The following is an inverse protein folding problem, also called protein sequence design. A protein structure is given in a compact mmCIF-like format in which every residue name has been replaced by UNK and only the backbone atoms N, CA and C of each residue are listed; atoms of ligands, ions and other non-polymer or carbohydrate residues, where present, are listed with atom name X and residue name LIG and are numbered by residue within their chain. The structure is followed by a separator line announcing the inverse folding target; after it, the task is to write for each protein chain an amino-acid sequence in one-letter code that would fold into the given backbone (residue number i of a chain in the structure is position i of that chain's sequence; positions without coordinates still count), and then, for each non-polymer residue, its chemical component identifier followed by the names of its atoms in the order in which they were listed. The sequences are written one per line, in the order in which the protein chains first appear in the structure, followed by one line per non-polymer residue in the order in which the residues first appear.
data_IF_488576054564
#
_entry.id   IF_488576054564
#
_cell.length_a   1.000
_cell.length_b   1.000
_cell.length_c   1.000
_cell.angle_alpha   90.00
_cell.angle_beta   90.00
_cell.angle_gamma   90.00
#
_symmetry.space_group_name_H-M   'P 1'
#
loop_
_entity.id
_entity.type
_entity.pdbx_description
1 polymer ?
#
# COMPACT_ATOMS: atom_id res chain seq x y z
N UNK A 1 -10.21 52.32 58.58
CA UNK A 1 -9.27 51.19 58.68
C UNK A 1 -9.34 50.28 57.01
N UNK A 2 -8.54 51.00 55.94
CA UNK A 2 -8.67 49.96 54.67
C UNK A 2 -7.69 48.56 54.56
N UNK A 3 -8.37 48.02 54.56
CA UNK A 3 -7.77 46.51 54.15
C UNK A 3 -7.32 46.70 52.50
N UNK A 4 -5.89 46.69 52.32
CA UNK A 4 -5.10 46.10 50.95
C UNK A 4 -5.34 44.66 50.55
N UNK A 5 -6.13 44.30 49.65
CA UNK A 5 -6.07 42.70 49.22
C UNK A 5 -4.81 42.48 48.14
N UNK A 6 -3.90 41.62 48.43
CA UNK A 6 -2.98 41.69 47.51
C UNK A 6 -3.64 40.44 46.82
N UNK A 7 -3.44 40.77 45.34
CA UNK A 7 -3.65 39.82 44.30
C UNK A 7 -2.54 38.94 44.03
N UNK A 8 -2.27 37.69 44.26
CA UNK A 8 -1.28 36.91 43.44
C UNK A 8 -1.70 36.23 42.35
N UNK A 9 -0.55 36.77 41.08
CA UNK A 9 -0.48 36.21 39.79
C UNK A 9 0.35 35.34 39.75
N UNK A 10 -0.73 34.35 39.38
CA UNK A 10 0.37 32.75 39.17
C UNK A 10 0.46 33.01 37.29
N UNK A 11 1.45 33.39 37.37
CA UNK A 11 2.24 32.54 36.25
C UNK A 11 2.24 31.26 35.72
N UNK A 12 1.37 30.69 34.90
CA UNK A 12 1.27 30.11 34.47
C UNK A 12 1.76 29.56 33.31
N UNK A 13 3.43 28.73 33.35
CA UNK A 13 4.44 28.50 32.04
C UNK A 13 3.57 27.98 30.68
N UNK A 14 3.21 28.52 30.10
CA UNK A 14 2.72 27.68 28.63
C UNK A 14 3.73 27.01 28.40
N UNK A 15 3.96 25.57 28.64
CA UNK A 15 4.39 24.77 28.21
C UNK A 15 4.37 24.28 26.59
N UNK A 16 5.45 24.86 25.81
CA UNK A 16 4.86 25.45 24.41
C UNK A 16 4.86 23.55 24.03
N UNK A 17 3.84 23.24 23.15
CA UNK A 17 3.30 22.10 22.72
C UNK A 17 4.63 21.57 21.48
N UNK A 18 4.91 19.89 21.70
CA UNK A 18 5.74 19.40 20.46
C UNK A 18 5.09 18.94 19.86
N UNK A 19 5.60 18.46 18.96
CA UNK A 19 5.02 17.53 17.63
C UNK A 19 5.48 15.81 18.09
N UNK A 20 4.55 15.41 17.56
CA UNK A 20 4.54 13.60 18.46
C UNK A 20 5.63 13.52 17.24
N UNK A 21 6.41 12.11 17.20
CA UNK A 21 7.14 11.22 16.16
C UNK A 21 6.79 11.09 15.09
N UNK A 22 6.70 11.35 13.84
CA UNK A 22 6.56 11.48 12.79
C UNK A 22 5.68 13.27 12.51
N UNK A 23 5.09 13.34 13.18
CA UNK A 23 3.98 14.95 13.22
C UNK A 23 4.99 15.63 12.37
N UNK A 24 4.12 16.48 11.53
CA UNK A 24 4.28 18.00 10.99
C UNK A 24 4.91 18.67 12.06
N UNK A 25 6.15 19.40 11.86
CA UNK A 25 7.02 20.32 12.53
C UNK A 25 7.39 21.19 11.76
N UNK A 26 6.43 21.80 10.39
CA UNK A 26 7.15 22.89 10.23
C UNK A 26 6.69 22.95 8.05
N UNK A 27 6.80 23.75 7.79
CA UNK A 27 6.04 24.05 5.96
C UNK A 27 5.06 25.04 6.06
N UNK A 28 5.10 25.58 4.67
CA UNK A 28 4.52 27.01 4.97
C UNK A 28 3.36 27.06 5.16
N UNK A 29 2.24 27.78 6.10
CA UNK A 29 1.11 28.31 6.56
C UNK A 29 1.37 26.98 8.00
N UNK A 30 2.60 26.53 8.59
CA UNK A 30 2.15 25.54 9.56
C UNK A 30 2.36 26.42 10.67
N UNK A 31 0.83 26.56 11.54
CA UNK A 31 1.08 27.21 12.58
C UNK A 31 0.66 25.86 14.42
N UNK A 32 1.37 24.64 13.73
CA UNK A 32 1.08 24.12 14.83
C UNK A 32 2.92 23.85 15.68
N UNK A 33 3.21 23.02 16.36
CA UNK A 33 4.46 22.68 17.10
C UNK A 33 5.27 22.61 16.13
N UNK A 34 6.96 23.42 16.16
CA UNK A 34 7.70 23.17 15.43
C UNK A 34 9.01 22.89 16.03
N UNK A 35 8.91 21.74 17.27
CA UNK A 35 9.52 21.32 17.93
C UNK A 35 9.38 19.77 18.17
N UNK A 36 9.95 18.72 18.18
CA UNK A 36 9.31 17.31 18.18
C UNK A 36 9.74 17.12 19.69
N UNK A 37 9.10 16.11 19.96
CA UNK A 37 9.40 14.84 21.54
C UNK A 37 10.66 14.39 21.60
N UNK A 38 11.08 13.85 22.64
CA UNK A 38 12.42 13.46 22.95
C UNK A 38 12.89 12.08 21.51
N UNK A 39 14.09 12.03 21.25
CA UNK A 39 14.19 11.44 20.34
C UNK A 39 14.01 11.28 18.98
N UNK A 40 13.36 12.40 18.57
CA UNK A 40 12.90 12.92 16.86
C UNK A 40 13.71 14.42 16.91
N UNK A 41 13.46 14.88 15.68
CA UNK A 41 13.74 16.30 14.76
C UNK A 41 13.18 16.55 13.72
N UNK A 42 13.17 17.69 13.90
CA UNK A 42 12.40 17.99 12.58
C UNK A 42 12.84 18.42 11.27
N UNK A 43 13.32 17.47 10.65
CA UNK A 43 13.45 17.28 9.39
C UNK A 43 12.67 17.89 8.12
N UNK A 44 13.17 18.91 7.32
CA UNK A 44 12.95 19.33 6.42
C UNK A 44 12.54 18.45 5.27
N UNK A 45 11.15 18.22 4.54
CA UNK A 45 10.43 17.13 3.21
C UNK A 45 10.53 18.21 2.19
N UNK A 46 9.60 19.46 2.31
CA UNK A 46 9.51 20.48 1.16
C UNK A 46 8.73 21.40 1.87
N UNK A 47 8.78 22.69 0.84
CA UNK A 47 8.32 24.22 1.61
C UNK A 47 7.16 24.10 2.56
N UNK A 48 5.85 23.08 2.37
CA UNK A 48 4.73 23.06 3.02
C UNK A 48 4.93 21.96 4.05
N UNK A 49 5.90 21.06 4.07
CA UNK A 49 5.89 19.96 5.26
C UNK A 49 7.09 19.82 5.96
N UNK A 50 7.45 19.34 7.01
CA UNK A 50 8.80 19.13 7.75
C UNK A 50 8.06 18.15 8.65
N UNK A 51 8.84 16.93 9.02
CA UNK A 51 8.21 16.04 10.08
C UNK A 51 9.61 15.77 11.00
N UNK A 52 9.06 15.24 12.08
CA UNK A 52 9.31 14.60 13.34
C UNK A 52 10.20 13.16 13.21
N UNK A 53 11.62 12.94 12.72
CA UNK A 53 12.25 12.05 12.27
C UNK A 53 12.69 11.40 13.12
N UNK A 54 12.92 10.23 14.01
CA UNK A 54 14.23 9.73 14.45
C UNK A 54 15.24 10.05 14.50
N UNK A 55 16.05 10.88 15.11
CA UNK A 55 17.29 11.80 15.63
C UNK A 55 17.66 12.38 16.70
N UNK A 56 18.77 12.74 16.51
CA UNK A 56 19.30 13.49 18.44
C UNK A 56 19.41 14.66 17.72
N UNK A 57 18.92 16.14 18.29
CA UNK A 57 18.79 17.26 17.81
C UNK A 57 20.71 18.00 18.66
N UNK A 58 21.25 17.83 17.25
CA UNK A 58 22.34 18.49 17.16
C UNK A 58 22.04 20.31 17.13
N UNK A 59 22.13 21.03 18.20
CA UNK A 59 22.10 22.45 18.31
C UNK A 59 23.07 23.37 17.35
N UNK A 60 22.21 23.49 16.67
CA UNK A 60 23.27 24.29 15.38
C UNK A 60 22.80 26.03 15.76
N UNK A 61 22.93 26.59 16.91
CA UNK A 61 23.22 28.14 16.69
C UNK A 61 23.75 29.16 16.01
N UNK A 62 23.33 29.29 14.87
CA UNK A 62 23.96 30.29 13.80
C UNK A 62 24.34 31.82 14.35
N UNK A 63 25.55 32.37 14.88
CA UNK A 63 25.71 33.32 15.25
C UNK A 63 27.07 33.55 14.71
N UNK A 64 27.24 34.37 13.66
CA UNK A 64 28.12 34.82 12.67
C UNK A 64 29.28 35.71 13.65
N UNK A 65 30.47 35.41 14.18
CA UNK A 65 31.59 36.28 14.15
C UNK A 65 33.27 35.26 13.95
N UNK A 66 33.48 36.48 13.00
CA UNK A 66 34.83 36.20 12.64
C UNK A 66 35.50 36.09 13.86
N UNK A 67 36.89 35.50 13.96
CA UNK A 67 38.22 35.30 14.39
C UNK A 67 38.87 34.25 14.42
N UNK A 68 40.37 34.23 13.71
CA UNK A 68 40.98 33.19 13.75
C UNK A 68 42.00 32.65 14.51
N UNK A 69 42.21 31.68 14.91
CA UNK A 69 43.43 31.08 15.30
C UNK A 69 43.91 29.41 15.26
N UNK A 70 44.68 28.94 14.69
CA UNK A 70 44.99 27.31 14.80
C UNK A 70 45.31 26.47 16.30
N UNK A 71 44.10 25.38 15.71
CA UNK A 71 45.28 24.18 16.84
C UNK A 71 44.51 22.99 16.09
N UNK A 72 45.53 21.91 15.92
CA UNK A 72 45.25 20.37 15.57
C UNK A 72 44.83 20.35 16.79
N UNK A 73 44.03 19.10 16.27
CA UNK A 73 43.48 17.84 17.04
C UNK A 73 42.42 17.24 15.86
N UNK A 74 43.07 15.90 16.04
CA UNK A 74 42.34 14.75 14.81
C UNK A 74 41.36 14.39 15.59
N UNK A 75 39.85 14.89 15.13
CA UNK A 75 38.91 13.99 15.78
C UNK A 75 38.16 14.04 14.23
N UNK A 76 38.40 12.00 14.53
CA UNK A 76 37.32 11.30 13.44
C UNK A 76 36.01 11.38 13.53
N UNK A 77 35.43 12.34 12.80
CA UNK A 77 33.87 12.97 12.65
C UNK A 77 33.64 11.69 11.68
N UNK A 78 32.91 10.71 12.21
CA UNK A 78 31.89 10.03 11.34
C UNK A 78 30.79 10.64 10.68
N UNK A 79 30.78 10.73 9.63
CA UNK A 79 30.00 11.29 8.88
C UNK A 79 28.95 10.56 8.86
N UNK A 80 27.31 10.74 8.94
CA UNK A 80 26.31 10.00 8.78
C UNK A 80 25.73 10.87 7.77
N UNK A 81 26.23 9.74 6.43
CA UNK A 81 26.03 10.19 5.00
C UNK A 81 24.79 9.53 5.03
N UNK A 82 23.61 10.05 4.80
CA UNK A 82 22.45 9.51 4.50
C UNK A 82 22.51 9.24 2.88
N UNK A 83 22.31 8.03 2.85
CA UNK A 83 22.67 6.96 1.54
C UNK A 83 21.31 7.44 0.88
N UNK A 84 21.12 7.96 0.17
CA UNK A 84 20.41 8.01 -0.96
C UNK A 84 20.13 6.77 -1.48
N UNK A 85 18.92 5.61 -0.86
CA UNK A 85 18.95 4.22 -1.35
C UNK A 85 19.10 4.14 -2.85
N UNK A 86 19.86 2.95 -2.96
CA UNK A 86 20.37 2.83 -4.45
C UNK A 86 19.10 1.70 -5.18
N UNK A 87 19.09 1.70 -6.27
CA UNK A 87 18.85 1.46 -7.18
C UNK A 87 18.40 -0.59 -6.72
N UNK A 88 19.57 -0.94 -5.73
CA UNK A 88 19.25 -2.83 -5.57
C UNK A 88 18.35 -2.87 -3.80
N UNK A 89 18.18 -1.16 -3.40
CA UNK A 89 17.54 -1.45 -2.65
C UNK A 89 15.81 -1.49 -2.63
N UNK A 90 15.41 -1.41 -3.49
CA UNK A 90 14.06 -1.61 -3.51
C UNK A 90 13.75 -3.13 -4.28
N UNK A 91 12.31 -3.52 -4.46
CA UNK A 91 12.13 -4.36 -4.87
C UNK A 91 11.77 -4.59 -6.54
N UNK A 92 12.13 -5.15 -7.43
CA UNK A 92 12.09 -5.27 -8.57
C UNK A 92 11.69 -6.46 -9.30
N UNK A 93 11.58 -6.77 -10.60
CA UNK A 93 10.62 -7.72 -11.42
C UNK A 93 12.12 -8.46 -11.96
N UNK A 94 12.57 -9.55 -11.94
CA UNK A 94 13.52 -10.24 -12.91
C UNK A 94 13.70 -11.35 -13.64
N UNK A 95 13.17 -11.08 -14.60
CA UNK A 95 12.77 -12.64 -15.35
C UNK A 95 11.14 -12.86 -15.10
N UNK A 96 10.65 -13.86 -14.78
CA UNK A 96 9.61 -14.22 -14.39
C UNK A 96 9.85 -14.33 -12.94
N UNK A 97 10.71 -13.60 -12.08
CA UNK A 97 10.55 -13.71 -10.62
C UNK A 97 10.78 -12.69 -9.97
N UNK A 98 10.46 -12.06 -8.87
CA UNK A 98 10.43 -11.05 -7.83
C UNK A 98 12.54 -11.17 -7.08
N UNK A 99 12.63 -9.80 -7.37
CA UNK A 99 13.95 -9.61 -6.33
C UNK A 99 13.58 -9.14 -4.78
N UNK A 100 13.74 -9.06 -3.70
CA UNK A 100 13.42 -8.54 -2.72
C UNK A 100 14.52 -8.63 -1.94
N UNK A 101 15.29 -7.68 -0.99
CA UNK A 101 16.23 -7.57 -0.65
C UNK A 101 17.46 -8.10 -0.96
N UNK A 102 17.70 -8.23 -2.32
CA UNK A 102 18.85 -8.82 -3.36
C UNK A 102 18.41 -10.42 -3.31
N UNK A 103 17.38 -11.43 -2.95
CA UNK A 103 16.61 -12.35 -2.99
C UNK A 103 15.95 -12.49 -4.31
N UNK A 104 16.72 -13.65 -5.49
CA UNK A 104 15.44 -13.14 -6.41
C UNK A 104 14.82 -14.79 -6.19
N UNK A 105 14.02 -14.99 -5.50
CA UNK A 105 13.07 -15.91 -5.66
C UNK A 105 11.38 -15.87 -5.45
N UNK A 106 10.70 -16.48 -5.35
CA UNK A 106 9.22 -16.94 -4.57
C UNK A 106 8.84 -16.44 -3.60
N UNK A 107 7.86 -15.96 -3.12
CA UNK A 107 7.59 -15.03 -2.29
C UNK A 107 6.19 -15.11 -2.04
N UNK A 108 5.71 -15.64 -0.77
CA UNK A 108 4.54 -15.87 0.02
C UNK A 108 3.89 -14.37 0.46
N UNK A 109 2.75 -14.18 0.58
CA UNK A 109 2.45 -12.60 1.61
C UNK A 109 0.83 -12.82 1.74
N UNK A 110 0.12 -11.75 1.90
CA UNK A 110 -1.34 -11.99 2.19
C UNK A 110 -1.89 -10.14 2.12
N UNK A 111 -3.18 -10.34 2.19
CA UNK A 111 -3.53 -9.04 2.27
C UNK A 111 -4.21 -8.56 3.48
N UNK A 112 -3.93 -7.40 3.97
CA UNK A 112 -4.42 -7.13 5.13
C UNK A 112 -5.08 -5.86 4.91
N UNK A 113 -5.85 -5.55 3.96
CA UNK A 113 -7.02 -4.83 3.39
C UNK A 113 -7.02 -3.38 4.97
N UNK A 114 -7.13 -3.83 5.88
CA UNK A 114 -8.05 -2.86 6.83
C UNK A 114 -7.03 -2.33 8.15
N UNK A 115 -5.41 -2.70 7.59
CA UNK A 115 -4.16 -2.60 8.49
C UNK A 115 -4.04 -0.84 8.46
N UNK A 116 -4.44 -0.02 7.11
CA UNK A 116 -3.88 1.31 7.34
C UNK A 116 -5.49 2.63 7.91
N UNK A 117 -6.41 1.64 8.34
CA UNK A 117 -7.78 1.71 8.69
C UNK A 117 -7.08 1.93 10.39
N UNK A 118 -6.54 1.18 11.21
CA UNK A 118 -6.04 1.00 12.52
C UNK A 118 -5.43 2.22 12.83
N UNK A 119 -6.12 2.58 14.36
CA UNK A 119 -5.88 4.08 14.77
C UNK A 119 -4.86 4.02 16.39
N UNK A 120 -4.43 2.36 16.24
CA UNK A 120 -3.37 2.55 17.01
C UNK A 120 -2.03 1.61 17.08
N UNK A 121 -0.90 2.44 17.12
CA UNK A 121 0.56 1.79 16.16
C UNK A 121 0.79 0.78 16.99
N UNK A 122 0.48 0.28 18.33
CA UNK A 122 1.08 -1.50 18.34
C UNK A 122 -0.12 -2.29 18.13
N UNK A 123 -1.10 -2.17 17.50
CA UNK A 123 -1.80 -3.03 16.76
C UNK A 123 -1.08 -3.17 15.72
N UNK A 124 -0.66 -2.27 14.52
CA UNK A 124 -0.13 -2.12 13.14
C UNK A 124 1.05 -3.04 13.51
N UNK A 125 1.89 -2.47 14.70
CA UNK A 125 3.44 -3.41 14.76
C UNK A 125 3.31 -4.58 15.13
N UNK A 126 1.82 -5.26 16.14
CA UNK A 126 1.66 -6.50 16.35
C UNK A 126 1.49 -7.38 15.33
N UNK A 127 0.43 -6.75 14.10
CA UNK A 127 0.12 -7.73 12.92
C UNK A 127 1.11 -7.97 11.67
N UNK A 128 1.99 -6.48 11.94
CA UNK A 128 3.77 -6.72 10.95
C UNK A 128 4.54 -7.42 11.72
N UNK A 129 4.88 -8.19 13.06
CA UNK A 129 5.52 -8.62 13.71
C UNK A 129 5.43 -9.66 13.56
N UNK A 130 3.54 -10.08 13.74
CA UNK A 130 2.97 -11.62 13.30
C UNK A 130 3.64 -12.19 11.79
N UNK A 131 2.80 -11.21 10.55
CA UNK A 131 3.47 -11.75 9.71
C UNK A 131 4.90 -11.67 8.79
N UNK A 132 5.46 -10.77 9.92
CA UNK A 132 7.39 -11.18 9.81
C UNK A 132 7.91 -12.63 10.23
N UNK A 133 7.36 -13.05 11.33
CA UNK A 133 7.40 -14.08 11.80
C UNK A 133 6.88 -15.51 11.10
N UNK A 134 5.54 -15.49 10.37
CA UNK A 134 5.40 -16.21 9.59
C UNK A 134 6.20 -16.47 8.38
N UNK A 135 7.57 -15.78 7.96
CA UNK A 135 8.38 -15.84 6.91
C UNK A 135 7.39 -14.98 5.60
N UNK A 136 6.60 -14.54 5.77
CA UNK A 136 5.66 -13.90 4.20
C UNK A 136 6.47 -12.60 4.06
N UNK A 137 6.74 -11.94 3.07
CA UNK A 137 7.22 -11.02 2.42
C UNK A 137 6.74 -9.77 1.98
N UNK A 138 5.94 -10.28 1.43
CA UNK A 138 4.84 -9.20 0.50
C UNK A 138 3.32 -9.09 1.75
N UNK A 139 2.61 -7.67 1.95
CA UNK A 139 1.66 -7.75 2.47
C UNK A 139 0.86 -6.10 1.72
N UNK A 140 -0.45 -6.64 0.84
CA UNK A 140 -1.47 -5.84 0.14
C UNK A 140 -2.20 -4.99 0.87
N UNK A 141 -2.16 -3.81 0.90
CA UNK A 141 -2.98 -3.10 1.91
C UNK A 141 -3.71 -1.72 0.93
N UNK A 142 -4.51 -1.47 1.56
CA UNK A 142 -5.30 -0.33 1.08
C UNK A 142 -5.14 1.10 1.07
N UNK A 143 -4.41 1.63 -0.02
CA UNK A 143 -4.08 3.14 0.06
C UNK A 143 -5.16 4.20 0.08
N UNK A 144 -6.17 3.61 0.24
CA UNK A 144 -7.42 4.77 -0.25
C UNK A 144 -8.47 4.53 1.07
N UNK A 145 -9.54 5.36 1.01
CA UNK A 145 -10.51 5.70 1.85
C UNK A 145 -11.20 6.60 1.76
N UNK A 146 -12.21 6.54 0.18
CA UNK A 146 -12.45 7.98 0.11
C UNK A 146 -14.24 8.01 0.40
N UNK A 147 -14.65 9.06 1.02
CA UNK A 147 -15.85 9.60 1.81
C UNK A 147 -16.37 10.49 0.76
N UNK A 148 -17.56 10.81 0.79
CA UNK A 148 -18.40 12.17 0.16
C UNK A 148 -18.91 13.02 1.63
N UNK A 149 -18.88 12.58 2.59
CA UNK A 149 -19.20 13.50 4.03
C UNK A 149 -18.12 13.40 4.96
N UNK A 150 -17.50 14.29 5.59
CA UNK A 150 -16.23 13.74 6.89
C UNK A 150 -17.30 12.90 8.12
N UNK A 151 -16.68 11.58 8.26
CA UNK A 151 -17.08 11.26 9.33
C UNK A 151 -16.60 11.46 10.42
N UNK A 152 -17.24 10.93 11.60
CA UNK A 152 -16.83 11.58 12.97
C UNK A 152 -15.75 11.18 13.33
N UNK A 153 -15.30 12.23 14.19
CA UNK A 153 -13.61 12.40 14.59
C UNK A 153 -13.30 11.03 15.50
N UNK A 154 -12.24 10.71 14.86
CA UNK A 154 -11.43 9.68 15.20
C UNK A 154 -11.72 8.39 14.30
N UNK A 155 -12.36 8.68 13.35
CA UNK A 155 -12.61 7.90 12.32
C UNK A 155 -11.82 7.94 11.22
N UNK A 156 -10.72 6.93 10.64
CA UNK A 156 -9.88 7.12 9.09
C UNK A 156 -10.84 7.60 7.58
N UNK A 157 -10.24 8.32 7.03
CA UNK A 157 -10.35 8.56 5.84
C UNK A 157 -9.16 9.02 5.31
N UNK A 158 -8.80 9.21 4.01
CA UNK A 158 -7.71 9.61 3.03
C UNK A 158 -8.34 11.24 2.03
N UNK A 159 -9.22 10.54 1.33
CA UNK A 159 -9.86 11.68 0.93
C UNK A 159 -11.31 12.28 0.72
N UNK A 160 -11.76 12.98 0.76
CA UNK A 160 -13.23 14.02 0.93
C UNK A 160 -13.45 14.46 -0.93
N UNK A 161 -14.34 13.81 -1.05
CA UNK A 161 -15.03 14.05 -2.73
C UNK A 161 -16.62 14.48 -2.38
N UNK A 162 -16.33 16.26 -2.81
CA UNK A 162 -17.58 16.73 -2.32
C UNK A 162 -17.72 18.35 -3.35
N UNK A 163 -18.92 17.77 -4.09
CA UNK A 163 -19.26 19.37 -5.18
C UNK A 163 -17.86 19.63 -6.24
N UNK A 164 -17.51 18.69 -6.29
CA UNK A 164 -16.58 18.75 -7.68
C UNK A 164 -14.83 19.15 -6.97
N UNK A 165 -14.77 18.58 -5.94
CA UNK A 165 -13.25 18.95 -5.36
C UNK A 165 -13.27 18.01 -4.22
N UNK A 166 -12.05 17.11 -4.45
CA UNK A 166 -11.31 16.15 -3.55
C UNK A 166 -10.59 17.19 -2.50
N UNK A 167 -10.10 16.58 -1.39
CA UNK A 167 -9.58 16.90 -0.55
C UNK A 167 -8.84 15.87 0.11
N UNK A 168 -7.60 16.05 0.58
CA UNK A 168 -6.91 14.77 1.08
C UNK A 168 -6.47 14.98 2.41
N UNK A 169 -6.72 13.97 3.26
CA UNK A 169 -6.75 13.86 4.35
C UNK A 169 -5.19 13.54 4.66
N UNK A 170 -4.29 14.57 5.23
CA UNK A 170 -3.05 14.36 5.55
C UNK A 170 -2.33 14.19 7.03
N UNK A 171 -3.51 14.15 7.91
CA UNK A 171 -3.63 13.94 9.84
C UNK A 171 -3.35 13.05 9.72
N UNK A 172 -3.57 12.97 11.50
CA UNK A 172 -3.38 11.66 12.32
C UNK A 172 -4.80 10.72 11.68
N UNK A 173 -6.00 10.93 11.06
CA UNK A 173 -6.82 9.76 10.80
C UNK A 173 -6.98 10.29 9.54
N UNK A 174 -5.90 10.63 8.50
CA UNK A 174 -5.48 10.34 7.36
C UNK A 174 -4.52 9.85 6.57
N UNK A 175 -3.99 10.11 5.96
CA UNK A 175 -2.25 9.73 5.66
C UNK A 175 -1.19 9.24 6.47
N UNK A 176 -1.15 9.94 7.94
CA UNK A 176 -0.41 9.66 9.06
C UNK A 176 -0.65 8.34 9.24
N UNK A 177 -1.80 7.16 8.86
CA UNK A 177 -2.21 5.96 9.31
C UNK A 177 -1.03 5.04 8.31
N UNK A 178 -1.13 5.65 6.92
CA UNK A 178 -0.17 4.82 5.66
C UNK A 178 1.28 5.22 6.50
N UNK A 179 1.87 6.29 7.02
CA UNK A 179 3.60 6.38 7.09
C UNK A 179 3.64 5.57 8.65
N UNK A 180 2.75 5.37 9.42
CA UNK A 180 2.59 4.14 10.43
C UNK A 180 2.48 2.97 9.96
N UNK A 181 2.43 2.19 8.98
CA UNK A 181 2.10 1.16 8.72
C UNK A 181 3.69 0.86 7.73
N UNK A 182 4.15 2.06 6.69
CA UNK A 182 5.35 1.91 6.02
C UNK A 182 6.10 1.90 6.62
N UNK A 183 6.47 2.59 8.15
CA UNK A 183 7.48 2.74 8.87
C UNK A 183 7.56 1.34 9.69
N UNK A 184 6.55 0.99 9.91
CA UNK A 184 6.44 -0.26 10.85
C UNK A 184 6.58 -1.78 9.66
N UNK A 185 6.61 -1.02 8.50
CA UNK A 185 7.00 -2.67 7.74
C UNK A 185 8.77 -2.20 7.38
N UNK A 186 9.17 -1.26 7.19
CA UNK A 186 10.25 -0.80 6.96
C UNK A 186 11.40 -1.56 7.99
N UNK A 187 11.21 -1.46 9.29
CA UNK A 187 11.58 -2.07 10.68
C UNK A 187 11.63 -3.46 10.11
N UNK A 188 10.55 -4.35 9.35
CA UNK A 188 10.07 -5.89 9.56
C UNK A 188 10.19 -6.32 8.28
N UNK A 189 11.29 -5.59 7.26
CA UNK A 189 11.75 -5.97 5.93
C UNK A 189 10.21 -6.86 5.29
N UNK A 190 9.34 -6.20 5.95
CA UNK A 190 7.51 -6.47 5.04
C UNK A 190 7.61 -5.37 3.79
N UNK A 191 7.62 -5.77 2.47
CA UNK A 191 7.05 -5.11 1.56
C UNK A 191 5.47 -4.80 0.78
N UNK A 192 5.10 -3.67 1.13
CA UNK A 192 3.80 -3.27 0.49
C UNK A 192 3.62 -2.77 -0.43
N UNK A 193 2.31 -3.58 -1.52
CA UNK A 193 1.37 -2.95 -2.33
C UNK A 193 0.67 -2.11 -1.94
N UNK A 194 0.47 -0.78 -2.36
CA UNK A 194 -0.26 0.11 -2.26
C UNK A 194 -1.02 0.10 -3.09
N UNK A 195 -2.37 0.07 -2.86
CA UNK A 195 -3.67 0.76 -4.23
C UNK A 195 -3.77 1.99 -3.82
N UNK A 196 -4.59 2.68 -5.02
CA UNK A 196 -5.25 4.14 -4.88
C UNK A 196 -6.52 4.17 -5.02
N UNK A 197 -7.27 3.18 -5.13
CA UNK A 197 -8.66 3.21 -5.59
C UNK A 197 -9.32 2.08 -5.24
N UNK A 198 -10.82 1.96 -4.68
CA UNK A 198 -11.67 0.62 -5.08
C UNK A 198 -12.50 0.39 -6.34
N UNK A 199 -12.76 -0.26 -7.55
CA UNK A 199 -13.55 -0.84 -7.92
C UNK A 199 -15.01 -0.69 -7.45
N UNK A 200 -15.23 -0.93 -6.09
CA UNK A 200 -16.07 -1.14 -5.72
C UNK A 200 -16.41 -0.37 -4.26
N UNK A 201 -17.81 -0.26 -3.84
CA UNK A 201 -18.42 0.82 -3.46
C UNK A 201 -18.05 0.80 -1.88
N UNK A 202 -17.21 -0.21 -1.63
CA UNK A 202 -16.76 -0.26 0.36
C UNK A 202 -15.56 0.99 0.00
N UNK A 203 -15.22 1.16 1.24
CA UNK A 203 -14.34 2.19 1.56
C UNK A 203 -14.20 3.49 0.27
N UNK A 204 -15.79 3.46 -0.36
CA UNK A 204 -15.95 4.93 -1.21
C UNK A 204 -15.76 4.34 -2.70
N UNK A 205 -14.52 4.65 -2.67
CA UNK A 205 -13.85 3.73 -4.33
C UNK A 205 -14.24 4.80 -5.53
N UNK A 206 -14.50 4.10 -6.78
CA UNK A 206 -14.61 4.74 -7.90
C UNK A 206 -16.20 5.65 -7.61
N UNK A 207 -17.36 4.98 -6.92
CA UNK A 207 -18.32 5.81 -6.77
C UNK A 207 -18.57 6.95 -5.90
N UNK A 208 -17.39 7.23 -5.15
CA UNK A 208 -17.59 8.21 -4.40
C UNK A 208 -16.98 9.36 -5.12
N UNK A 209 -16.11 9.60 -6.28
CA UNK A 209 -15.68 10.17 -6.86
C UNK A 209 -16.81 10.79 -7.82
N UNK A 210 -17.51 9.70 -8.31
CA UNK A 210 -18.77 9.84 -9.22
C UNK A 210 -20.02 10.97 -8.70
N UNK A 211 -20.10 10.36 -7.10
CA UNK A 211 -20.77 11.07 -6.93
C UNK A 211 -20.51 12.57 -6.62
N UNK A 212 -19.47 12.91 -7.19
CA UNK A 212 -19.13 14.56 -6.73
C UNK A 212 -18.43 15.02 -7.57
N UNK A 213 -17.98 14.72 -9.47
CA UNK A 213 -17.89 14.88 -10.19
C UNK A 213 -18.52 15.03 -11.34
N UNK A 214 -20.13 13.85 -10.61
CA UNK A 214 -21.21 14.18 -11.55
C UNK A 214 -20.77 13.00 -12.84
N UNK A 215 -21.17 11.78 -12.85
CA UNK A 215 -20.61 10.48 -13.38
C UNK A 215 -21.91 9.35 -12.84
N UNK A 216 -22.34 8.60 -13.79
CA UNK A 216 -23.22 7.50 -13.24
C UNK A 216 -22.74 6.14 -13.41
N UNK A 217 -21.41 5.87 -14.55
CA UNK A 217 -21.13 4.53 -14.78
C UNK A 217 -19.42 4.40 -14.93
N UNK A 218 -19.13 3.44 -15.17
CA UNK A 218 -17.29 2.91 -14.70
C UNK A 218 -16.95 3.96 -15.69
N UNK A 219 -17.10 3.64 -16.64
CA UNK A 219 -17.09 4.39 -18.25
C UNK A 219 -16.80 5.88 -17.92
N UNK A 220 -17.99 6.11 -17.14
CA UNK A 220 -17.49 8.17 -16.64
C UNK A 220 -16.18 8.05 -15.74
N UNK A 221 -15.74 7.30 -14.88
CA UNK A 221 -15.04 7.46 -14.28
C UNK A 221 -13.60 7.59 -14.97
N UNK A 222 -13.42 6.30 -15.70
CA UNK A 222 -12.22 6.11 -16.42
C UNK A 222 -12.08 7.25 -17.51
N UNK A 223 -13.24 7.74 -18.41
CA UNK A 223 -13.06 8.42 -19.69
C UNK A 223 -12.93 10.02 -19.00
N UNK A 224 -13.32 10.24 -17.85
CA UNK A 224 -13.31 11.66 -17.49
C UNK A 224 -12.23 12.67 -16.78
N UNK A 225 -11.27 13.61 -17.60
CA UNK A 225 -10.20 14.33 -17.06
C UNK A 225 -10.58 14.64 -15.62
N UNK A 226 -11.23 15.06 -15.55
CA UNK A 226 -11.79 16.04 -14.43
C UNK A 226 -11.42 15.02 -12.96
N UNK A 227 -12.48 13.93 -13.57
CA UNK A 227 -12.09 13.08 -12.65
C UNK A 227 -10.42 12.49 -12.35
N UNK A 228 -9.97 12.08 -13.55
CA UNK A 228 -8.29 11.38 -13.70
C UNK A 228 -7.86 12.46 -12.74
N UNK A 229 -7.73 13.66 -13.18
CA UNK A 229 -6.98 14.84 -12.42
C UNK A 229 -6.71 14.84 -10.91
N UNK A 230 -8.24 14.47 -10.48
CA UNK A 230 -8.52 14.68 -9.14
C UNK A 230 -7.55 13.05 -8.48
N UNK A 231 -8.07 12.05 -8.99
CA UNK A 231 -7.21 10.77 -8.80
C UNK A 231 -5.87 10.97 -8.72
N UNK A 232 -5.20 11.08 -10.03
CA UNK A 232 -3.76 11.83 -10.33
C UNK A 232 -3.19 12.39 -9.29
N UNK A 233 -4.30 13.73 -8.39
CA UNK A 233 -3.77 14.21 -7.45
C UNK A 233 -2.96 13.52 -6.39
N UNK A 234 -4.21 12.68 -5.79
CA UNK A 234 -3.76 11.82 -4.85
C UNK A 234 -2.82 10.70 -4.80
N UNK A 235 -2.83 9.81 -5.93
CA UNK A 235 -1.52 9.36 -6.71
C UNK A 235 -0.40 9.86 -6.08
N UNK A 236 -0.24 11.28 -6.86
CA UNK A 236 0.63 11.60 -6.48
C UNK A 236 1.27 12.04 -4.82
N UNK A 237 0.36 12.72 -4.39
CA UNK A 237 0.47 13.14 -3.13
C UNK A 237 0.79 11.88 -2.13
N UNK A 238 0.36 9.97 -2.45
CA UNK A 238 0.90 9.40 -1.92
C UNK A 238 2.46 9.02 -2.17
N UNK A 239 2.64 8.89 -3.89
CA UNK A 239 4.11 8.37 -4.24
C UNK A 239 4.80 9.79 -3.19
N UNK A 240 4.63 10.73 -4.01
CA UNK A 240 5.59 11.63 -3.15
C UNK A 240 6.24 11.70 -1.37
N UNK A 241 5.00 10.87 -0.28
CA UNK A 241 4.98 10.74 0.70
C UNK A 241 6.34 9.52 1.12
N UNK A 242 6.11 8.64 0.09
CA UNK A 242 6.53 6.89 0.29
C UNK A 242 8.03 6.87 -0.67
N UNK A 243 8.15 7.75 -2.20
CA UNK A 243 9.18 7.34 -2.70
C UNK A 243 10.33 6.98 -2.33
N UNK A 244 11.11 7.33 -1.39
CA UNK A 244 12.18 6.87 -1.05
C UNK A 244 12.86 5.67 0.13
N UNK A 245 11.01 4.66 0.40
CA UNK A 245 10.71 3.51 1.32
C UNK A 245 11.05 2.71 0.42
N UNK A 246 11.86 2.08 0.74
CA UNK A 246 12.19 0.49 0.48
C UNK A 246 11.46 -0.59 0.59
N UNK A 247 10.43 -0.26 1.70
CA UNK A 247 9.55 -1.33 2.11
C UNK A 247 8.13 -1.07 0.98
N UNK A 248 8.21 -0.19 -0.05
CA UNK A 248 7.25 -0.27 -1.08
C UNK A 248 7.68 -1.07 -2.26
N UNK A 249 6.27 -2.17 -2.65
CA UNK A 249 6.92 -3.53 -3.26
C UNK A 249 6.27 -3.19 -4.79
N UNK A 250 5.15 -2.33 -5.06
CA UNK A 250 4.42 -1.37 -5.77
C UNK A 250 3.40 -0.95 -5.52
N UNK A 251 3.25 -0.04 -6.50
CA UNK A 251 2.34 1.29 -6.33
C UNK A 251 1.04 0.20 -7.34
N UNK A 252 -0.07 0.00 -6.94
CA UNK A 252 -1.30 -0.70 -7.58
C UNK A 252 -2.33 0.31 -8.16
N UNK A 253 -2.64 0.56 -9.40
CA UNK A 253 -3.06 1.67 -9.89
C UNK A 253 -5.15 1.35 -9.37
N UNK A 254 -5.85 0.23 -9.20
CA UNK A 254 -6.68 0.20 -8.45
C UNK A 254 -7.30 -1.72 -8.06
N UNK A 255 -7.66 -1.67 -6.76
CA UNK A 255 -8.26 -2.64 -6.79
C UNK A 255 -9.83 -3.21 -7.35
N UNK A 256 -9.28 -4.25 -8.26
CA UNK A 256 -9.84 -4.67 -9.45
C UNK A 256 -10.84 -4.25 -9.92
N UNK A 257 -10.30 -3.26 -10.57
CA UNK A 257 -10.33 -2.20 -12.01
C UNK A 257 -11.70 -3.27 -13.07
N UNK A 258 -13.08 -2.78 -12.70
CA UNK A 258 -13.47 -3.71 -14.29
C UNK A 258 -14.60 -2.30 -14.67
N UNK A 259 -14.55 -2.60 -15.88
CA UNK A 259 -15.91 -2.13 -16.93
C UNK A 259 -16.78 -2.54 -17.18
N UNK A 260 -17.66 -3.26 -17.16
CA UNK A 260 -18.69 -4.43 -17.38
C UNK A 260 -19.35 -4.00 -18.49
N UNK A 261 -19.35 -5.03 -19.88
CA UNK A 261 -20.01 -4.58 -21.24
C UNK A 261 -19.01 -3.22 -21.53
N UNK A 262 -18.07 -2.58 -21.23
CA UNK A 262 -17.45 -1.65 -22.09
C UNK A 262 -16.12 -2.52 -23.02
N UNK A 263 -15.59 -1.49 -24.15
CA UNK A 263 -14.97 -2.13 -24.83
C UNK A 263 -13.53 -2.36 -24.29
N UNK A 264 -12.84 -3.26 -24.27
CA UNK A 264 -11.38 -3.30 -23.29
C UNK A 264 -10.75 -2.38 -23.54
N UNK A 265 -10.44 -1.59 -24.67
CA UNK A 265 -9.81 -0.31 -24.99
C UNK A 265 -9.75 0.82 -23.72
N UNK A 266 -11.07 0.74 -23.00
CA UNK A 266 -11.22 1.95 -21.86
C UNK A 266 -10.56 1.71 -20.63
N UNK A 267 -10.56 0.15 -20.39
CA UNK A 267 -9.02 0.25 -19.50
C UNK A 267 -8.13 0.26 -20.07
N UNK A 268 -7.92 -0.49 -21.22
CA UNK A 268 -5.91 -0.65 -21.68
C UNK A 268 -5.71 1.38 -21.81
N UNK A 269 -6.60 2.01 -22.25
CA UNK A 269 -6.06 3.45 -22.54
C UNK A 269 -5.68 3.78 -21.00
N UNK A 270 -6.97 3.84 -20.44
CA UNK A 270 -6.56 4.55 -18.74
C UNK A 270 -5.32 3.71 -18.08
N UNK A 271 -5.17 2.29 -18.01
CA UNK A 271 -3.97 1.84 -17.31
C UNK A 271 -2.93 1.89 -18.31
N UNK A 272 -3.13 2.23 -19.51
CA UNK A 272 -1.33 2.86 -20.31
C UNK A 272 -0.74 4.37 -19.59
N UNK A 273 -2.02 5.09 -19.76
CA UNK A 273 -1.78 6.47 -19.20
C UNK A 273 -1.70 6.86 -17.88
N UNK A 274 -1.71 5.81 -16.80
CA UNK A 274 -1.80 5.72 -15.85
C UNK A 274 -1.09 5.12 -14.74
N UNK A 275 -0.26 4.10 -15.33
CA UNK A 275 0.98 3.29 -14.85
C UNK A 275 2.35 4.78 -15.51
N UNK A 276 1.83 4.89 -16.92
CA UNK A 276 2.91 5.85 -17.46
C UNK A 276 2.77 7.36 -16.43
N UNK A 277 1.94 7.99 -16.33
CA UNK A 277 1.83 8.66 -14.64
C UNK A 277 2.81 8.29 -13.70
N UNK A 278 2.31 7.03 -13.53
CA UNK A 278 3.07 6.47 -11.97
C UNK A 278 4.74 6.48 -11.94
N UNK A 279 5.25 5.84 -13.38
CA UNK A 279 6.72 5.93 -13.86
C UNK A 279 6.99 6.91 -13.85
N UNK A 280 6.95 8.19 -14.38
CA UNK A 280 7.26 9.99 -14.50
C UNK A 280 7.30 10.18 -12.73
N UNK A 281 6.50 10.12 -12.22
CA UNK A 281 6.64 10.70 -10.34
C UNK A 281 7.64 9.57 -9.80
N UNK A 282 7.50 8.27 -10.52
CA UNK A 282 8.34 6.78 -9.32
C UNK A 282 8.86 6.21 -9.75
N UNK A 283 10.18 6.19 -11.37
CA UNK A 283 10.63 5.52 -11.99
C UNK A 283 11.42 4.15 -11.57
N UNK A 284 11.51 4.26 -9.91
CA UNK A 284 12.19 2.98 -9.59
C UNK A 284 11.14 1.63 -9.10
N UNK A 285 10.26 2.47 -7.69
CA UNK A 285 9.03 0.97 -7.73
C UNK A 285 8.60 0.86 -8.76
N UNK A 286 8.33 -0.99 -8.32
CA UNK A 286 7.21 -1.38 -9.43
C UNK A 286 5.82 -0.97 -9.47
N UNK A 287 4.84 -1.18 -10.95
CA UNK A 287 3.34 -0.99 -10.63
C UNK A 287 3.11 -1.93 -11.33
N UNK A 288 1.73 -2.44 -11.27
CA UNK A 288 0.70 -3.18 -11.31
C UNK A 288 -0.41 -2.72 -11.13
N UNK A 289 -1.61 -3.51 -12.06
CA UNK A 289 -2.71 -3.08 -12.30
C UNK A 289 -4.50 -3.50 -11.15
N UNK A 290 -4.06 -4.34 -10.54
CA UNK A 290 -4.65 -4.95 -9.28
C UNK A 290 -6.16 -5.87 -9.89
N UNK A 291 -5.80 -5.92 -11.04
CA UNK A 291 -6.97 -6.70 -12.04
C UNK A 291 -7.10 -7.73 -11.52
N UNK A 292 -8.17 -8.47 -11.78
CA UNK A 292 -8.61 -10.38 -11.40
C UNK A 292 -7.90 -11.16 -12.67
N UNK A 293 -7.90 -10.53 -13.70
CA UNK A 293 -7.25 -11.53 -14.63
C UNK A 293 -8.25 -11.76 -15.85
N UNK A 294 -9.27 -11.05 -15.97
CA UNK A 294 -10.20 -11.85 -16.63
C UNK A 294 -10.25 -11.35 -17.93
N UNK A 295 -10.26 -11.66 -19.02
CA UNK A 295 -10.25 -11.63 -20.68
C UNK A 295 -8.99 -12.20 -20.92
N UNK A 296 -8.59 -13.68 -20.98
CA UNK A 296 -7.48 -14.46 -21.98
C UNK A 296 -8.60 -15.72 -21.87
N UNK A 297 -7.91 -15.64 -23.46
CA UNK A 297 -8.35 -16.41 -24.74
C UNK A 297 -7.45 -17.85 -24.68
N UNK A 298 -6.23 -17.36 -24.45
CA UNK A 298 -5.13 -18.63 -24.42
C UNK A 298 -5.33 -19.63 -23.02
N UNK A 299 -5.54 -20.88 -23.12
CA UNK A 299 -6.00 -21.35 -22.32
C UNK A 299 -7.30 -21.63 -21.64
N UNK A 300 -8.25 -20.79 -22.33
CA UNK A 300 -9.47 -20.62 -21.90
C UNK A 300 -10.33 -21.80 -21.73
N UNK A 301 -11.13 -22.24 -21.01
CA UNK A 301 -12.48 -23.56 -21.48
C UNK A 301 -13.39 -22.77 -21.09
N UNK A 302 -13.63 -21.65 -22.00
CA UNK A 302 -15.15 -20.72 -22.20
C UNK A 302 -15.85 -20.43 -20.81
N UNK A 303 -15.09 -20.54 -19.97
CA UNK A 303 -15.90 -19.91 -18.56
C UNK A 303 -16.41 -18.12 -18.57
N UNK A 304 -17.11 -18.21 -17.85
CA UNK A 304 -17.04 -16.51 -17.48
C UNK A 304 -15.78 -15.53 -17.00
N UNK A 305 -14.74 -16.14 -16.70
CA UNK A 305 -13.85 -15.27 -15.92
C UNK A 305 -12.25 -15.10 -17.41
N UNK A 306 -12.58 -16.29 -18.28
CA UNK A 306 -11.78 -16.25 -19.39
C UNK A 306 -12.54 -15.23 -20.48
N UNK A 307 -13.75 -14.56 -19.80
CA UNK A 307 -14.38 -13.49 -21.01
C UNK A 307 -14.08 -11.70 -21.08
N UNK A 308 -14.15 -11.05 -22.21
CA UNK A 308 -14.07 -10.08 -22.36
C UNK A 308 -15.12 -8.88 -21.66
N UNK A 309 -15.67 -9.62 -20.85
CA UNK A 309 -17.07 -8.98 -20.24
C UNK A 309 -16.90 -7.90 -19.27
N UNK A 310 -16.09 -8.22 -18.84
CA UNK A 310 -15.36 -7.01 -17.52
C UNK A 310 -14.90 -5.83 -18.08
N UNK A 311 -14.57 -5.87 -19.17
CA UNK A 311 -13.58 -4.52 -20.05
C UNK A 311 -12.16 -5.11 -19.79
N UNK A 312 -11.48 -5.80 -19.60
CA UNK A 312 -10.08 -6.68 -19.53
C UNK A 312 -10.00 -7.02 -20.66
N UNK A 313 -8.64 -6.98 -21.06
CA UNK A 313 -7.62 -8.08 -21.56
C UNK A 313 -6.55 -8.18 -21.22
N UNK A 314 -6.56 -9.33 -20.31
CA UNK A 314 -5.37 -9.27 -19.33
C UNK A 314 -3.91 -9.39 -20.19
N UNK A 315 -3.97 -10.44 -21.40
CA UNK A 315 -2.73 -10.45 -22.28
C UNK A 315 -2.18 -9.01 -22.48
N UNK A 316 -3.36 -8.32 -23.81
CA UNK A 316 -2.67 -6.76 -23.91
C UNK A 316 -2.60 -6.07 -22.79
N UNK A 317 -3.37 -5.86 -21.36
CA UNK A 317 -2.92 -5.06 -20.01
C UNK A 317 -1.49 -5.53 -19.59
N UNK A 318 -0.67 -6.28 -19.94
CA UNK A 318 0.13 -7.03 -19.01
C UNK A 318 0.99 -6.53 -20.01
N UNK A 319 1.37 -6.19 -21.51
CA UNK A 319 2.57 -5.82 -22.69
C UNK A 319 2.50 -4.82 -22.67
N UNK A 320 1.24 -3.83 -21.48
CA UNK A 320 1.99 -2.21 -21.28
C UNK A 320 3.40 -2.34 -21.11
N UNK A 321 4.23 -1.49 -21.67
CA UNK A 321 5.66 -1.13 -20.85
C UNK A 321 6.03 -0.64 -19.61
N UNK A 322 5.04 -0.06 -18.98
CA UNK A 322 4.98 0.75 -17.60
C UNK A 322 3.76 -0.15 -16.77
N UNK A 323 4.17 -1.55 -17.00
CA UNK A 323 2.97 -2.79 -15.62
C UNK A 323 4.73 -3.58 -15.68
N UNK A 324 5.05 -3.90 -14.55
CA UNK A 324 6.17 -4.33 -13.95
C UNK A 324 5.68 -5.96 -14.12
N UNK A 325 4.26 -6.19 -13.49
CA UNK A 325 4.24 -7.80 -13.20
C UNK A 325 2.30 -8.05 -13.51
N UNK A 326 2.03 -8.82 -14.19
CA UNK A 326 0.76 -8.88 -13.87
C UNK A 326 0.34 -9.56 -12.55
N UNK A 327 -1.66 -9.49 -12.43
CA UNK A 327 -1.69 -9.33 -10.86
C UNK A 327 -3.10 -10.18 -11.66
N UNK A 328 -3.60 -11.18 -10.65
CA UNK A 328 -4.73 -12.18 -10.81
C UNK A 328 -5.27 -12.94 -9.50
N UNK A 329 -7.04 -12.77 -9.33
CA UNK A 329 -7.52 -13.36 -8.25
C UNK A 329 -8.33 -14.64 -8.61
N UNK A 330 -8.98 -14.91 -7.54
CA UNK A 330 -9.28 -16.30 -7.73
C UNK A 330 -10.67 -16.58 -6.37
N UNK A 331 -12.09 -16.18 -7.12
CA UNK A 331 -13.29 -16.34 -6.15
C UNK A 331 -13.76 -17.28 -7.07
N UNK A 332 -13.98 -18.71 -6.94
CA UNK A 332 -14.39 -19.60 -7.99
C UNK A 332 -15.98 -19.46 -8.08
N UNK A 333 -16.68 -19.02 -6.27
CA UNK A 333 -17.50 -19.37 -5.88
C UNK A 333 -18.24 -18.22 -6.61
N UNK A 334 -17.86 -17.18 -6.54
CA UNK A 334 -18.73 -15.83 -7.24
C UNK A 334 -18.91 -15.84 -8.65
N UNK A 335 -18.14 -16.55 -8.90
CA UNK A 335 -17.25 -16.50 -10.65
C UNK A 335 -18.52 -17.63 -11.12
N UNK A 336 -19.27 -18.37 -10.45
CA UNK A 336 -19.81 -19.34 -10.99
C UNK A 336 -19.12 -21.05 -11.39
N UNK A 337 -18.01 -20.92 -11.01
CA UNK A 337 -16.85 -22.25 -11.48
C UNK A 337 -16.54 -23.02 -9.98
N UNK A 338 -15.99 -24.10 -10.42
CA UNK A 338 -15.78 -25.16 -8.84
C UNK A 338 -14.35 -24.69 -8.84
N UNK A 339 -14.25 -24.93 -7.30
CA UNK A 339 -13.11 -25.08 -7.07
C UNK A 339 -11.43 -25.27 -7.67
N UNK A 340 -12.19 -26.52 -8.19
CA UNK A 340 -10.71 -27.69 -8.83
C UNK A 340 -10.09 -26.62 -9.75
N UNK A 341 -11.36 -25.78 -10.71
CA UNK A 341 -10.97 -24.92 -11.69
C UNK A 341 -9.87 -23.70 -11.49
N UNK A 342 -9.83 -23.75 -10.28
CA UNK A 342 -8.97 -22.46 -9.77
C UNK A 342 -7.14 -22.89 -9.99
N UNK A 343 -7.10 -24.34 -10.28
CA UNK A 343 -5.70 -24.62 -10.57
C UNK A 343 -5.70 -24.46 -11.86
N UNK A 344 -7.12 -24.46 -12.78
CA UNK A 344 -6.50 -24.11 -14.78
C UNK A 344 -6.37 -22.40 -14.68
N UNK A 345 -7.02 -22.18 -13.43
CA UNK A 345 -7.05 -20.50 -13.58
C UNK A 345 -5.36 -19.88 -13.35
N UNK A 346 -4.81 -20.31 -12.16
CA UNK A 346 -4.17 -20.29 -11.91
C UNK A 346 -2.52 -20.54 -13.17
N UNK A 347 -2.74 -21.86 -13.39
CA UNK A 347 -1.81 -22.31 -14.90
C UNK A 347 -1.79 -21.21 -15.91
N UNK A 348 -3.39 -21.15 -16.16
CA UNK A 348 -3.38 -20.18 -17.13
C UNK A 348 -2.76 -19.02 -17.59
N UNK A 349 -2.86 -18.35 -16.25
CA UNK A 349 -2.19 -16.84 -15.82
C UNK A 349 -0.65 -17.11 -16.10
N UNK A 350 -0.12 -18.08 -15.29
CA UNK A 350 1.44 -18.44 -15.16
C UNK A 350 1.67 -18.53 -16.42
N UNK A 351 1.24 -19.24 -17.36
CA UNK A 351 1.81 -19.58 -18.86
C UNK A 351 1.68 -18.14 -19.37
N UNK A 352 0.39 -17.13 -19.63
CA UNK A 352 0.32 -16.03 -19.99
C UNK A 352 1.32 -14.81 -19.32
N UNK A 353 1.77 -14.95 -18.55
CA UNK A 353 2.91 -14.04 -17.84
C UNK A 353 4.09 -14.36 -18.50
N UNK A 354 4.51 -16.15 -18.21
CA UNK A 354 6.06 -16.44 -19.26
C UNK A 354 5.67 -16.40 -20.12
N UNK A 355 5.08 -16.58 -21.43
CA UNK A 355 4.69 -15.81 -22.51
C UNK A 355 5.34 -14.36 -22.83
N UNK A 356 4.58 -13.24 -21.97
CA UNK A 356 4.87 -12.21 -21.96
C UNK A 356 5.99 -12.15 -20.94
N UNK A 357 7.03 -12.58 -21.07
CA UNK A 357 8.52 -12.15 -20.18
C UNK A 357 8.58 -11.54 -18.87
N UNK A 358 7.12 -11.49 -18.28
CA UNK A 358 6.69 -10.27 -16.88
C UNK A 358 6.67 -11.43 -15.86
N UNK A 359 6.68 -11.54 -14.49
CA UNK A 359 5.98 -12.55 -13.64
C UNK A 359 4.52 -11.80 -13.14
N UNK A 360 4.08 -12.79 -12.46
CA UNK A 360 2.51 -13.08 -12.57
C UNK A 360 2.90 -12.68 -10.47
N UNK A 361 1.99 -12.35 -9.95
CA UNK A 361 1.74 -12.26 -8.67
C UNK A 361 0.16 -13.00 -8.42
N UNK A 362 -0.06 -13.93 -8.05
CA UNK A 362 -1.47 -14.54 -7.61
C UNK A 362 -2.07 -13.96 -6.05
N UNK A 363 -2.81 -12.28 -6.57
CA UNK A 363 -2.45 -11.40 -5.85
C UNK A 363 -3.61 -11.66 -4.57
N UNK A 364 -4.78 -12.19 -5.20
CA UNK A 364 -6.17 -12.59 -4.32
C UNK A 364 -6.45 -13.80 -4.50
N UNK A 365 -6.93 -14.82 -3.35
CA UNK A 365 -7.78 -16.20 -3.60
C UNK A 365 -8.28 -16.18 -2.22
N UNK A 366 -9.44 -16.79 -2.20
CA UNK A 366 -9.77 -17.29 -0.84
C UNK A 366 -11.43 -17.94 -1.23
N UNK A 367 -11.57 -19.13 -0.31
CA UNK A 367 -13.00 -20.00 -0.23
C UNK A 367 -13.65 -19.18 0.88
N UNK A 368 -14.82 -19.28 1.45
CA UNK A 368 -15.48 -19.24 2.58
C UNK A 368 -15.48 -20.27 3.45
N UNK A 369 -14.77 -21.67 3.35
CA UNK A 369 -14.82 -22.45 4.38
C UNK A 369 -13.66 -23.40 3.91
N UNK A 370 -13.23 -24.45 4.39
CA UNK A 370 -12.80 -25.62 4.11
C UNK A 370 -11.58 -25.08 3.48
N UNK A 371 -10.91 -24.13 4.17
CA UNK A 371 -9.60 -23.01 3.50
C UNK A 371 -8.09 -24.14 2.74
N UNK A 372 -7.62 -24.66 3.89
CA UNK A 372 -7.08 -25.65 3.52
C UNK A 372 -7.17 -27.00 2.59
N UNK A 373 -8.26 -27.57 2.39
CA UNK A 373 -8.74 -28.35 1.52
C UNK A 373 -9.11 -27.89 -0.31
N UNK A 374 -9.23 -26.31 0.05
CA UNK A 374 -9.30 -25.79 -0.96
C UNK A 374 -8.42 -25.57 -1.97
N UNK A 375 -7.95 -24.51 -0.67
CA UNK A 375 -6.92 -23.11 -1.60
C UNK A 375 -5.65 -23.81 -1.42
N UNK A 376 -4.94 -24.76 -0.48
CA UNK A 376 -3.69 -25.54 -0.80
C UNK A 376 -3.20 -26.31 -1.76
N UNK A 377 -4.03 -26.63 -2.56
CA UNK A 377 -4.20 -27.35 -3.95
C UNK A 377 -3.68 -25.77 -5.04
N UNK A 378 -4.17 -24.91 -4.75
CA UNK A 378 -4.08 -23.64 -5.53
C UNK A 378 -2.54 -22.82 -5.34
N UNK A 379 -2.29 -22.82 -4.03
CA UNK A 379 -1.07 -22.75 -4.11
C UNK A 379 0.39 -23.67 -3.95
N UNK A 380 0.02 -24.98 -4.54
CA UNK A 380 0.73 -25.88 -4.74
C UNK A 380 1.06 -25.66 -6.31
N UNK A 381 -0.52 -25.36 -7.22
CA UNK A 381 -0.17 -24.81 -8.30
C UNK A 381 0.50 -23.74 -8.54
N UNK A 382 -0.09 -22.74 -7.57
CA UNK A 382 1.07 -21.42 -7.76
C UNK A 382 2.80 -21.70 -7.66
N UNK A 383 2.97 -22.14 -7.10
CA UNK A 383 4.18 -22.44 -6.28
C UNK A 383 5.09 -23.16 -7.83
N UNK A 384 4.46 -24.23 -8.67
CA UNK A 384 4.49 -25.20 -9.56
C UNK A 384 4.78 -24.66 -11.06
N UNK A 385 4.03 -23.59 -11.07
CA UNK A 385 3.93 -22.76 -12.48
C UNK A 385 4.86 -21.73 -12.72
N UNK A 386 5.53 -21.82 -13.54
CA UNK A 386 6.05 -21.28 -14.39
C UNK A 386 5.41 -19.98 -14.64
N UNK A 387 6.11 -18.64 -14.44
CA UNK A 387 5.19 -17.27 -14.46
C UNK A 387 5.13 -16.58 -13.17
N UNK A 388 4.37 -17.79 -12.43
CA UNK A 388 3.77 -16.84 -11.15
C UNK A 388 5.12 -16.90 -10.13
N UNK A 389 5.36 -15.68 -9.83
CA UNK A 389 6.50 -15.13 -8.55
C UNK A 389 6.24 -15.00 -7.04
N UNK A 390 5.03 -14.99 -7.20
CA UNK A 390 4.41 -15.18 -5.35
C UNK A 390 2.43 -15.19 -5.76
N UNK A 391 2.28 -15.46 -4.49
CA UNK A 391 0.99 -15.52 -4.05
C UNK A 391 0.67 -14.90 -2.89
N UNK A 392 -0.73 -14.46 -2.40
CA UNK A 392 -1.27 -13.88 -1.78
C UNK A 392 -2.59 -14.25 -1.17
N UNK A 393 -2.77 -14.82 -0.21
CA UNK A 393 -4.10 -14.86 0.23
C UNK A 393 -4.88 -14.10 0.84
N UNK A 394 -6.27 -14.44 0.50
CA UNK A 394 -7.42 -13.46 1.12
C UNK A 394 -7.75 -13.82 2.14
N UNK A 395 -8.16 -13.46 3.25
CA UNK A 395 -7.17 -12.70 3.93
C UNK A 395 -6.47 -12.84 5.41
N UNK A 396 -5.47 -12.17 5.67
CA UNK A 396 -4.88 -12.24 7.02
C UNK A 396 -6.13 -11.88 8.32
N UNK A 397 -5.63 -12.45 9.23
CA UNK A 397 -6.52 -11.93 10.74
C UNK A 397 -5.94 -12.36 11.90
N UNK A 398 -5.88 -11.68 12.44
CA UNK A 398 -5.15 -11.25 13.89
C UNK A 398 -6.30 -10.65 14.64
N UNK A 399 -6.13 -10.87 16.45
CA UNK A 399 -6.41 -10.38 17.53
C UNK A 399 -5.65 -9.14 18.25
N UNK A 400 -6.44 -8.24 17.92
CA UNK A 400 -5.82 -7.22 18.33
C UNK A 400 -6.49 -6.47 19.60
N UNK A 401 -5.86 -5.51 19.95
CA UNK A 401 -6.19 -4.89 21.55
C UNK A 401 -7.78 -4.73 21.31
N UNK A 402 -8.46 -4.29 20.66
CA UNK A 402 -10.03 -4.80 20.31
C UNK A 402 -10.27 -5.54 20.32
N UNK A 403 -9.81 -6.60 20.25
CA UNK A 403 -10.44 -7.82 19.74
C UNK A 403 -9.96 -8.46 18.25
N UNK A 404 -10.89 -9.47 17.69
CA UNK A 404 -10.58 -10.14 16.28
C UNK A 404 -10.60 -8.97 15.13
N UNK A 405 -9.93 -9.48 14.23
CA UNK A 405 -10.34 -8.29 12.60
C UNK A 405 -11.36 -9.34 12.45
N UNK A 406 -12.29 -8.64 11.94
CA UNK A 406 -13.67 -8.72 10.65
C UNK A 406 -13.03 -10.56 10.16
N UNK A 407 -14.11 -10.92 10.26
CA UNK A 407 -13.77 -12.54 9.49
C UNK A 407 -14.63 -12.14 7.87
N UNK A 408 -14.53 -11.92 7.28
CA UNK A 408 -15.49 -12.27 5.82
C UNK A 408 -15.85 -13.78 5.40
N UNK A 409 -15.46 -14.95 5.98
CA UNK A 409 -15.21 -15.93 5.24
C UNK A 409 -14.06 -16.57 5.27
N UNK A 410 -13.42 -15.62 4.79
CA UNK A 410 -12.02 -15.90 3.98
C UNK A 410 -10.48 -15.89 4.88
N UNK A 411 -11.20 -15.13 6.08
CA UNK A 411 -10.01 -14.70 6.91
C UNK A 411 -9.32 -16.31 7.53
N UNK A 412 -8.11 -15.64 7.70
CA UNK A 412 -7.08 -17.15 8.20
C UNK A 412 -6.46 -16.18 8.78
N UNK A 413 -7.09 -16.93 10.38
CA UNK A 413 -6.24 -16.11 11.52
C UNK A 413 -4.81 -16.44 12.25
N UNK A 414 -3.88 -15.70 12.53
CA UNK A 414 -2.53 -15.82 12.91
C UNK A 414 -2.68 -16.99 14.04
N UNK A 415 -1.86 -18.19 14.15
CA UNK A 415 -2.20 -19.32 15.03
C UNK A 415 -3.05 -20.17 15.38
N UNK A 416 -4.20 -20.35 13.90
CA UNK A 416 -5.23 -20.75 13.84
C UNK A 416 -4.65 -22.15 13.29
N UNK A 417 -5.42 -23.73 13.31
CA UNK A 417 -5.36 -24.31 12.56
C UNK A 417 -5.47 -24.05 11.13
N UNK A 418 -6.07 -23.94 10.32
CA UNK A 418 -5.64 -23.29 9.11
C UNK A 418 -4.89 -22.44 8.56
N UNK A 419 -4.08 -21.47 9.79
CA UNK A 419 -2.85 -20.98 9.56
C UNK A 419 -1.95 -21.47 9.04
N UNK A 420 -2.02 -23.18 9.93
CA UNK A 420 -0.80 -24.15 10.01
C UNK A 420 -0.75 -24.86 8.59
N UNK A 421 -1.45 -24.94 7.37
CA UNK A 421 -1.84 -25.23 6.71
C UNK A 421 -1.78 -24.51 5.47
N UNK A 422 -2.03 -23.41 5.66
CA UNK A 422 -1.81 -22.10 4.86
C UNK A 422 -0.79 -21.41 4.72
N UNK A 423 -0.39 -21.26 5.76
CA UNK A 423 0.93 -20.44 5.83
C UNK A 423 2.21 -21.36 6.02
N UNK A 424 2.33 -21.97 7.50
CA UNK A 424 3.39 -22.97 7.87
C UNK A 424 3.94 -23.69 6.69
N UNK A 425 2.87 -25.11 6.10
CA UNK A 425 3.50 -25.67 5.66
C UNK A 425 3.68 -25.07 4.43
N UNK A 426 2.83 -23.82 3.60
CA UNK A 426 3.60 -23.45 2.31
C UNK A 426 4.44 -22.45 2.61
N UNK A 427 4.98 -22.13 3.62
CA UNK A 427 6.59 -21.39 3.91
C UNK A 427 7.58 -22.98 3.49
N UNK A 428 7.11 -24.07 4.21
CA UNK A 428 7.98 -25.24 4.16
C UNK A 428 8.41 -25.42 2.55
N UNK A 429 6.59 -25.92 1.67
CA UNK A 429 6.85 -25.64 -0.06
C UNK A 429 7.45 -24.97 -0.57
N UNK A 430 7.55 -23.43 -0.46
CA UNK A 430 8.43 -22.50 -0.73
C UNK A 430 9.98 -22.95 -1.28
N UNK A 431 10.19 -22.98 0.68
CA UNK A 431 11.65 -23.37 1.13
C UNK A 431 12.05 -24.69 0.30
N UNK A 432 10.99 -25.60 -0.38
CA UNK A 432 11.78 -26.82 -0.80
C UNK A 432 11.83 -26.91 -2.71
N UNK A 433 11.52 -25.44 -3.23
CA UNK A 433 12.10 -25.79 -4.53
C UNK A 433 13.15 -25.71 -5.14
#
# INVERSE_FOLDING_TARGET
MKKQALALISLLGAAAAQSGAYGQCGGNNWSGATTCVSGYVCVYQNEWYSQCLPGTATSSSTTLTTTTSSTTRTATTATSTTTVPSSTDFPSASGLNFTIDGVTDYFAGSNSYWISMLTNDADVDLVLDHIAESGHKILRIWGFNDVNTEPSTGQVWFQKHQGGVSTINTGQYGLQRLDAVVSSAEQRGIKLIINFVNNWDDYGGMTAYLKAYGGSTKTDWYTSATIQAAYRTYVKAVIDRFIDSPAIFAWELANEPRCNGCDTSILYDWISDTSAYIKSLDPLHMVCIGDEGFGLDEGSDGSYPFSYGEGLDFAANLAIDTIDFGTFHLYPGSWGVSYDWGNLWATTHGAACAAAGKPCLFEEYGAPSDHCAIEVPWQITAVSSTGIAGDLFWQWGDTLSTGQTHNDGNTIYYGSDEYTCMVTEHMERIAAR
#
